data_IF_963557465086
#
_entry.id   IF_963557465086
#
_cell.length_a   1.000
_cell.length_b   1.000
_cell.length_c   1.000
_cell.angle_alpha   90.00
_cell.angle_beta   90.00
_cell.angle_gamma   90.00
#
_symmetry.space_group_name_H-M   'P 1'
#
loop_
_entity.id
_entity.type
_entity.pdbx_description
1 polymer ?
#
# COMPACT_ATOMS: atom_id res chain seq x y z
N UNK A 1 5.78 7.16 5.18
CA UNK A 1 6.46 6.49 6.15
C UNK A 1 5.75 6.74 8.02
N UNK A 2 6.54 6.43 8.94
CA UNK A 2 5.17 6.69 10.03
C UNK A 2 4.84 5.43 10.40
N UNK A 3 2.95 5.44 11.43
CA UNK A 3 2.33 4.69 11.12
C UNK A 3 1.36 4.19 10.26
N UNK A 4 1.49 5.28 9.32
CA UNK A 4 0.45 4.64 8.25
C UNK A 4 1.36 3.62 7.28
N UNK A 5 2.46 3.91 7.28
CA UNK A 5 3.25 2.88 6.49
C UNK A 5 2.72 1.23 7.46
N UNK A 6 3.13 1.68 8.85
CA UNK A 6 3.22 0.07 9.75
C UNK A 6 1.49 -0.69 9.29
N UNK A 7 0.63 0.29 9.59
CA UNK A 7 -0.80 0.08 9.08
C UNK A 7 -1.19 -0.56 8.14
N UNK A 8 -0.56 -0.47 6.89
CA UNK A 8 -0.24 -0.83 5.30
C UNK A 8 0.13 -2.23 5.30
N UNK A 9 1.22 -2.03 6.23
CA UNK A 9 1.55 -3.30 5.88
C UNK A 9 1.83 -4.14 6.91
N UNK A 10 1.15 -4.16 8.21
CA UNK A 10 1.13 -5.04 9.47
C UNK A 10 -0.35 -5.74 9.32
N UNK A 11 -1.30 -5.15 8.47
CA UNK A 11 -2.59 -5.82 7.83
C UNK A 11 -2.73 -7.55 7.46
N UNK A 12 -2.01 -7.93 7.18
CA UNK A 12 -0.91 -9.09 6.31
C UNK A 12 -0.85 -9.88 7.46
N UNK A 13 -0.05 -9.60 7.95
CA UNK A 13 0.23 -10.25 9.69
C UNK A 13 -0.95 -10.45 10.52
N UNK A 14 -1.77 -9.29 10.64
CA UNK A 14 -2.56 -9.08 11.50
C UNK A 14 -3.66 -9.96 10.96
N UNK A 15 -4.23 -10.42 10.00
CA UNK A 15 -5.03 -10.92 9.62
C UNK A 15 -5.08 -12.83 9.83
N UNK A 16 -3.58 -13.10 9.51
CA UNK A 16 -3.08 -14.56 9.90
C UNK A 16 -3.08 -14.57 11.12
N UNK A 17 -2.99 -13.88 12.12
CA UNK A 17 -3.00 -13.71 13.73
C UNK A 17 -4.37 -13.79 14.15
N UNK A 18 -5.69 -13.02 13.27
CA UNK A 18 -6.78 -13.87 13.26
C UNK A 18 -7.29 -14.68 13.00
N UNK A 19 -6.85 -15.79 12.10
CA UNK A 19 -6.99 -17.29 11.22
C UNK A 19 -7.23 -16.69 10.03
N UNK A 20 -7.23 -15.90 9.69
CA UNK A 20 -7.79 -15.46 7.94
C UNK A 20 -6.13 -15.37 7.22
N UNK A 21 -6.59 -16.50 6.25
CA UNK A 21 -5.70 -16.55 5.60
C UNK A 21 -5.52 -15.72 4.36
N UNK A 22 -4.56 -14.38 4.64
CA UNK A 22 -4.36 -13.34 3.84
C UNK A 22 -2.68 -13.28 2.85
N UNK A 23 -3.28 -12.60 1.29
CA UNK A 23 -1.67 -12.96 0.87
C UNK A 23 -1.38 -11.78 1.19
N UNK A 24 0.29 -11.68 0.54
CA UNK A 24 1.05 -10.46 0.87
C UNK A 24 0.76 -9.69 -0.06
N UNK A 25 1.17 -8.39 -0.25
CA UNK A 25 0.88 -7.24 -1.10
C UNK A 25 1.89 -7.97 -2.16
N UNK A 26 1.08 -7.68 -2.93
CA UNK A 26 1.73 -7.98 -4.77
C UNK A 26 1.79 -7.13 -5.32
N UNK A 27 1.93 -5.56 -4.99
CA UNK A 27 2.52 -4.33 -5.18
C UNK A 27 2.83 -3.94 -3.99
N UNK A 28 3.95 -2.81 -4.22
CA UNK A 28 4.55 -2.06 -3.34
C UNK A 28 5.07 -0.84 -3.87
N UNK A 29 4.92 0.38 -3.59
CA UNK A 29 5.58 1.70 -4.16
C UNK A 29 5.96 2.23 -2.83
N UNK A 30 6.83 2.75 -2.63
CA UNK A 30 7.53 3.38 -1.24
C UNK A 30 8.03 4.78 -1.67
N UNK A 31 7.22 6.02 -1.54
CA UNK A 31 7.76 7.15 -1.96
C UNK A 31 8.42 7.28 -0.42
N UNK A 32 9.45 7.88 -0.38
CA UNK A 32 10.15 8.54 1.10
C UNK A 32 11.40 8.70 0.97
N UNK A 33 11.64 9.83 1.82
CA UNK A 33 12.60 10.94 1.98
C UNK A 33 13.64 10.10 3.22
N UNK A 34 13.28 9.16 3.52
CA UNK A 34 13.68 8.78 4.94
C UNK A 34 14.74 7.71 4.52
N UNK A 35 16.13 8.13 5.37
CA UNK A 35 17.21 7.29 5.12
C UNK A 35 17.23 5.99 5.55
N UNK A 36 17.63 4.71 4.93
CA UNK A 36 17.67 3.09 5.67
C UNK A 36 18.46 2.78 6.89
N UNK A 37 19.42 3.90 7.05
CA UNK A 37 20.52 3.97 7.73
C UNK A 37 20.14 4.52 9.53
N UNK A 38 19.07 4.74 9.57
CA UNK A 38 18.81 5.25 10.65
C UNK A 38 18.06 4.46 11.36
N UNK A 39 17.86 2.64 10.94
CA UNK A 39 17.18 1.27 11.36
C UNK A 39 15.36 2.03 12.11
N UNK A 40 14.98 3.19 11.24
CA UNK A 40 13.70 3.60 11.33
C UNK A 40 12.70 2.78 10.92
N UNK A 41 11.60 2.66 11.49
CA UNK A 41 10.37 1.52 10.69
C UNK A 41 10.12 2.73 9.72
N UNK A 42 10.22 3.86 9.70
CA UNK A 42 9.72 4.37 8.65
C UNK A 42 11.13 4.34 7.12
N UNK A 43 12.08 4.22 7.67
CA UNK A 43 13.01 4.19 6.52
C UNK A 43 12.93 2.70 6.56
N UNK A 44 12.68 1.56 7.10
CA UNK A 44 13.03 0.06 6.74
C UNK A 44 12.06 0.04 5.04
N UNK A 45 13.24 -0.61 4.44
CA UNK A 45 13.03 -1.09 3.07
C UNK A 45 12.20 -2.40 3.18
N UNK A 46 11.57 -2.40 1.49
CA UNK A 46 10.65 -3.63 1.03
C UNK A 46 10.69 -4.47 1.15
N UNK A 47 12.43 -4.99 0.84
CA UNK A 47 13.13 -6.21 1.14
C UNK A 47 13.08 -6.37 2.87
N UNK A 48 13.40 -5.97 3.78
CA UNK A 48 12.98 -6.07 4.86
C UNK A 48 11.47 -6.29 5.50
N UNK A 49 10.75 -5.49 4.48
CA UNK A 49 9.31 -6.29 4.86
C UNK A 49 8.64 -7.45 4.15
N UNK A 50 9.43 -7.65 3.39
CA UNK A 50 9.22 -9.28 2.74
C UNK A 50 9.57 -10.38 3.75
N UNK A 51 11.00 -9.68 4.54
CA UNK A 51 11.17 -11.11 5.05
C UNK A 51 10.03 -11.38 6.18
N UNK A 52 9.31 -9.99 6.50
CA UNK A 52 8.08 -10.66 7.80
C UNK A 52 6.91 -10.90 7.11
N UNK A 53 6.68 -11.53 6.03
CA UNK A 53 5.52 -11.94 5.14
C UNK A 53 4.72 -10.54 4.61
N UNK A 54 5.32 -9.72 4.37
CA UNK A 54 4.09 -8.34 4.27
C UNK A 54 4.19 -8.22 3.09
N UNK A 55 5.36 -7.92 2.21
CA UNK A 55 5.23 -7.58 0.83
C UNK A 55 6.00 -8.62 -0.09
N UNK A 56 5.48 -8.88 -0.65
CA UNK A 56 5.73 -10.01 -2.44
C UNK A 56 7.14 -9.29 -2.80
N UNK A 57 7.99 -9.59 -3.11
CA UNK A 57 9.60 -9.24 -4.06
C UNK A 57 9.42 -9.28 -5.61
N UNK A 58 8.42 -9.71 -6.09
CA UNK A 58 8.02 -9.83 -7.80
C UNK A 58 7.88 -8.35 -8.49
N UNK A 59 6.80 -7.31 -7.24
CA UNK A 59 6.60 -5.95 -7.61
C UNK A 59 6.93 -5.04 -6.56
N UNK A 60 7.89 -5.09 -5.98
CA UNK A 60 8.24 -3.74 -5.09
C UNK A 60 9.32 -2.52 -5.89
N UNK A 61 9.05 -1.26 -5.50
CA UNK A 61 10.22 -0.24 -5.68
C UNK A 61 10.35 1.09 -5.12
N UNK A 62 11.31 1.05 -4.01
CA UNK A 62 12.04 2.26 -3.04
C UNK A 62 11.93 3.23 -4.24
N UNK A 63 11.23 4.44 -3.91
CA UNK A 63 11.83 5.48 -4.54
C UNK A 63 11.69 6.56 -3.61
N UNK A 64 13.10 7.04 -3.79
CA UNK A 64 14.19 8.31 -2.69
C UNK A 64 13.85 9.37 -3.25
N UNK A 65 12.43 10.01 -3.09
CA UNK A 65 11.84 11.53 -3.92
C UNK A 65 10.98 12.14 -2.41
N UNK A 66 10.83 13.17 -2.72
CA UNK A 66 9.67 14.28 -1.65
C UNK A 66 8.26 13.43 -2.49
N UNK A 67 7.04 13.44 -1.93
CA UNK A 67 6.10 12.80 -2.21
C UNK A 67 5.45 13.81 -2.86
N UNK A 68 5.70 14.93 -2.82
CA UNK A 68 5.00 15.95 -3.76
C UNK A 68 5.42 15.97 -5.38
N UNK A 69 6.29 15.66 -5.21
CA UNK A 69 7.23 15.71 -6.91
C UNK A 69 6.76 14.36 -7.45
N UNK A 70 7.41 13.09 -6.52
CA UNK A 70 6.70 11.65 -7.22
C UNK A 70 5.55 11.80 -7.33
N UNK A 71 4.83 11.60 -6.54
CA UNK A 71 3.00 11.24 -6.52
C UNK A 71 1.98 11.76 -7.89
N UNK A 72 2.62 13.16 -7.30
CA UNK A 72 1.70 13.87 -9.29
C UNK A 72 2.50 12.77 -10.62
N UNK A 73 3.63 12.96 -10.56
CA UNK A 73 4.18 12.53 -11.71
C UNK A 73 4.04 10.64 -11.91
N UNK A 74 3.85 9.79 -10.96
CA UNK A 74 3.48 8.47 -11.02
C UNK A 74 2.33 8.52 -11.33
N UNK A 75 0.95 9.63 -10.41
CA UNK A 75 0.01 9.42 -10.95
C UNK A 75 -0.84 10.02 -12.40
N UNK A 76 0.07 10.78 -12.60
CA UNK A 76 -0.09 11.79 -13.69
C UNK A 76 0.49 10.81 -15.39
N UNK A 77 1.53 9.75 -15.06
CA UNK A 77 1.71 8.97 -16.05
C UNK A 77 0.32 7.75 -16.06
N UNK A 78 -0.26 7.41 -15.15
CA UNK A 78 -0.76 6.13 -14.99
C UNK A 78 -2.20 6.30 -15.73
N UNK A 79 -2.47 7.58 -15.25
CA UNK A 79 -3.86 8.39 -15.42
C UNK A 79 -4.14 8.24 -17.49
N UNK A 80 -2.89 8.97 -17.85
CA UNK A 80 -2.42 9.41 -18.85
C UNK A 80 -2.50 7.78 -19.76
N UNK A 81 -1.82 7.09 -19.72
CA UNK A 81 -2.36 5.30 -20.06
C UNK A 81 -3.32 5.02 -20.29
N UNK A 82 -4.60 5.49 -19.42
CA UNK A 82 -5.72 4.97 -19.72
C UNK A 82 -5.83 3.98 -19.61
N UNK A 83 -5.31 2.80 -18.86
CA UNK A 83 -5.27 1.58 -18.22
C UNK A 83 -6.70 1.39 -17.29
N UNK A 84 -7.11 2.75 -16.98
CA UNK A 84 -8.65 2.51 -15.89
C UNK A 84 -9.90 2.43 -16.60
N UNK A 85 -9.82 3.05 -18.11
CA UNK A 85 -10.77 2.98 -19.13
C UNK A 85 -11.48 1.39 -19.08
N UNK A 86 -11.05 0.51 -19.06
CA UNK A 86 -11.27 -0.76 -19.13
C UNK A 86 -11.22 -1.73 -17.73
N UNK A 87 -11.06 -0.64 -16.45
CA UNK A 87 -11.30 -1.47 -15.23
C UNK A 87 -12.78 -1.45 -14.98
N UNK A 88 -13.19 -2.41 -14.35
CA UNK A 88 -14.86 -2.16 -13.53
C UNK A 88 -14.39 -1.56 -12.54
N UNK A 89 -15.53 -0.27 -12.37
CA UNK A 89 -15.86 0.17 -11.30
C UNK A 89 -15.96 -0.53 -9.58
N UNK A 90 -15.14 -0.25 -8.87
CA UNK A 90 -15.84 -0.80 -7.72
C UNK A 90 -16.22 0.28 -6.85
N UNK A 91 -17.70 0.33 -6.67
CA UNK A 91 -18.13 0.90 -5.75
C UNK A 91 -18.70 1.00 -4.08
N UNK A 92 -17.57 1.20 -3.72
CA UNK A 92 -17.31 0.63 -1.86
C UNK A 92 -17.83 1.51 -1.41
N UNK A 93 -18.26 2.86 -1.85
CA UNK A 93 -19.08 3.62 -1.23
C UNK A 93 -20.60 3.01 -0.53
N UNK A 94 -21.19 2.40 -1.99
CA UNK A 94 -22.37 1.84 -1.51
C UNK A 94 -22.74 0.51 -0.78
N UNK A 95 -21.65 0.46 -0.25
CA UNK A 95 -21.43 -0.37 1.18
C UNK A 95 -21.34 0.04 2.34
N UNK A 96 -21.39 1.72 2.40
CA UNK A 96 -21.16 2.39 3.54
C UNK A 96 -22.60 3.25 3.35
N UNK A 97 -23.20 3.28 2.08
CA UNK A 97 -24.43 3.80 2.53
C UNK A 97 -25.66 3.28 2.51
N UNK A 98 -25.28 2.16 2.49
CA UNK A 98 -26.32 1.14 3.15
C UNK A 98 -26.95 1.64 4.68
N UNK A 99 -28.22 2.11 4.78
CA UNK A 99 -28.62 2.33 6.22
C UNK A 99 -28.54 1.41 7.02
N UNK A 100 -28.83 1.09 8.26
CA UNK A 100 -29.31 0.07 9.27
C UNK A 100 -30.47 0.22 8.91
N UNK A 101 -30.89 -1.18 8.30
CA UNK A 101 -32.37 -2.11 8.01
C UNK A 101 -33.19 -2.13 9.45
N UNK A 102 -33.98 -0.83 9.68
CA UNK A 102 -34.77 -0.77 11.33
C UNK A 102 -33.58 -0.50 12.15
N UNK A 103 -34.08 0.90 12.64
CA UNK A 103 -34.06 1.24 14.19
C UNK A 103 -35.24 2.58 14.01
#
# INVERSE_FOLDING_TARGET
GGVPKNFTQDIVVAAEVLGHDAPMHKYAIQVTVADVRDGALSSSTLKEASSWGKVDTVYEQMVFSEATLAVPLIVGYAYHKQSWKSRVAKKWNALLEQTPAGV
#
